data_IF_491735360702
#
_entry.id   IF_491735360702
#
_cell.length_a   1.000
_cell.length_b   1.000
_cell.length_c   1.000
_cell.angle_alpha   90.00
_cell.angle_beta   90.00
_cell.angle_gamma   90.00
#
_symmetry.space_group_name_H-M   'P 1'
#
loop_
_entity.id
_entity.type
_entity.pdbx_description
1 polymer ?
#
# COMPACT_ATOMS: atom_id res chain seq x y z
N UNK A 1 -0.36 -5.14 -6.07
CA UNK A 1 0.47 -5.61 -5.80
C UNK A 1 1.60 -4.47 -5.58
N UNK A 2 2.32 -3.67 -4.63
CA UNK A 2 2.83 -2.71 -4.31
C UNK A 2 3.86 -2.08 -5.62
N UNK A 3 4.57 -1.12 -6.02
CA UNK A 3 5.14 -0.73 -7.14
C UNK A 3 5.71 0.72 -6.68
N UNK A 4 6.90 0.71 -7.25
CA UNK A 4 7.46 1.90 -7.32
C UNK A 4 6.74 2.86 -7.96
N UNK A 5 6.72 4.25 -7.45
CA UNK A 5 6.23 5.43 -8.18
C UNK A 5 6.86 6.72 -8.27
N UNK A 6 6.46 7.50 -9.41
CA UNK A 6 7.01 9.01 -9.57
C UNK A 6 6.37 9.79 -10.24
N UNK A 7 7.41 9.26 -11.50
CA UNK A 7 7.20 10.21 -12.56
C UNK A 7 5.90 9.82 -13.75
N UNK A 8 5.98 7.94 -13.45
CA UNK A 8 4.76 7.04 -13.86
C UNK A 8 3.95 6.70 -12.59
N UNK A 9 2.86 6.00 -12.87
CA UNK A 9 2.14 5.64 -12.12
C UNK A 9 2.59 4.34 -11.59
N UNK A 10 3.00 3.42 -12.29
CA UNK A 10 3.47 1.88 -11.91
C UNK A 10 5.35 1.81 -12.47
N UNK A 11 6.48 2.37 -11.86
CA UNK A 11 7.61 1.54 -11.67
C UNK A 11 7.84 0.65 -11.01
N UNK A 12 9.34 0.43 -11.02
CA UNK A 12 10.13 -0.47 -10.07
C UNK A 12 10.32 0.09 -8.47
N UNK A 13 10.27 -0.76 -7.51
CA UNK A 13 10.29 -2.17 -7.65
C UNK A 13 9.11 -2.92 -7.56
N UNK A 14 8.26 -4.09 -8.11
CA UNK A 14 7.23 -4.61 -7.06
C UNK A 14 7.16 -4.94 -5.42
N UNK A 15 6.82 -4.36 -4.98
CA UNK A 15 6.68 -4.25 -3.33
C UNK A 15 5.24 -5.39 -3.36
N UNK A 16 5.42 -6.94 -3.44
CA UNK A 16 4.37 -8.14 -3.12
C UNK A 16 4.26 -8.06 -1.43
N UNK A 17 2.92 -7.81 -1.54
CA UNK A 17 1.87 -7.94 0.10
C UNK A 17 2.22 -9.30 0.78
N UNK A 18 3.44 -10.05 0.51
CA UNK A 18 4.01 -11.75 1.04
C UNK A 18 5.26 -11.22 0.74
N UNK A 19 6.03 -12.09 1.89
CA UNK A 19 7.35 -12.64 1.49
C UNK A 19 8.29 -13.03 2.96
N UNK A 20 9.40 -13.04 2.29
CA UNK A 20 10.46 -13.20 3.80
C UNK A 20 11.10 -12.00 4.48
N UNK A 21 11.17 -11.78 5.50
CA UNK A 21 11.76 -11.25 6.10
C UNK A 21 13.33 -11.38 5.74
N UNK A 22 14.41 -10.33 5.32
CA UNK A 22 15.55 -9.95 5.03
C UNK A 22 15.70 -10.04 3.01
N UNK A 23 14.49 -10.31 2.83
CA UNK A 23 15.07 -11.07 1.04
C UNK A 23 13.88 -9.57 0.33
N UNK A 24 14.27 -9.60 -0.84
CA UNK A 24 13.38 -8.65 -2.03
C UNK A 24 14.78 -7.17 -2.34
N UNK A 25 14.12 -6.35 -2.51
CA UNK A 25 15.08 -5.11 -3.20
C UNK A 25 15.45 -4.29 -2.19
N UNK A 26 16.46 -3.75 -1.98
CA UNK A 26 17.24 -2.91 -0.58
C UNK A 26 16.48 -1.83 -1.23
N UNK A 27 16.08 -1.22 0.18
CA UNK A 27 15.34 0.12 0.51
C UNK A 27 16.71 1.07 0.15
N UNK A 28 16.33 2.20 -0.30
CA UNK A 28 17.70 3.31 -0.34
C UNK A 28 16.63 4.59 -0.62
N UNK A 29 17.71 5.42 0.25
CA UNK A 29 16.77 7.21 0.15
C UNK A 29 17.16 7.11 -1.47
N UNK A 30 15.68 8.47 -1.20
CA UNK A 30 14.79 8.62 -2.29
C UNK A 30 13.56 7.51 -3.24
N UNK A 31 13.63 6.75 -2.58
CA UNK A 31 12.99 5.64 -3.19
C UNK A 31 11.47 6.05 -2.69
N UNK A 32 10.46 6.01 -3.66
CA UNK A 32 9.36 5.85 -3.32
C UNK A 32 8.40 5.02 -3.71
N UNK A 33 7.45 4.59 -2.91
CA UNK A 33 6.64 3.17 -3.07
C UNK A 33 5.34 3.23 -2.79
N UNK A 34 4.29 2.19 -3.51
CA UNK A 34 2.99 2.21 -3.10
C UNK A 34 2.94 0.49 -2.04
N UNK A 35 2.70 1.03 -0.78
CA UNK A 35 2.22 -0.21 0.29
C UNK A 35 0.92 -0.55 -0.02
N UNK A 36 0.74 -1.33 -0.65
CA UNK A 36 -1.07 -1.58 -0.91
C UNK A 36 -1.78 -2.87 -0.44
N UNK A 37 -1.54 -3.44 0.55
CA UNK A 37 -2.01 -4.69 0.67
C UNK A 37 -3.68 -4.68 0.48
N UNK A 38 -3.95 -6.18 -0.07
CA UNK A 38 -5.15 -6.21 -0.20
C UNK A 38 -5.34 -8.13 0.67
N UNK A 39 -6.53 -7.71 1.61
CA UNK A 39 -6.40 -8.57 2.57
C UNK A 39 -8.04 -9.60 2.56
N UNK A 40 -7.50 -10.82 2.22
CA UNK A 40 -8.96 -11.82 1.72
C UNK A 40 -9.57 -12.03 3.18
N UNK A 41 -10.87 -12.46 3.30
CA UNK A 41 -11.52 -12.87 4.60
C UNK A 41 -11.23 -14.37 4.51
N UNK A 42 -11.73 -14.82 3.39
CA UNK A 42 -11.35 -16.64 3.02
C UNK A 42 -9.60 -16.84 2.69
N UNK A 43 -10.01 -17.00 1.17
CA UNK A 43 -8.83 -17.19 0.45
C UNK A 43 -8.04 -16.26 0.10
N UNK A 44 -6.91 -16.72 -0.23
CA UNK A 44 -5.83 -15.54 -1.04
C UNK A 44 -5.99 -16.43 -2.40
N UNK A 45 -7.05 -17.31 -3.27
CA UNK A 45 -6.87 -17.14 -4.64
C UNK A 45 -7.67 -16.49 -4.84
N UNK A 46 -7.92 -15.85 -6.20
CA UNK A 46 -9.01 -14.88 -6.63
C UNK A 46 -9.48 -15.80 -8.11
N UNK A 47 -10.27 -14.56 -8.94
CA UNK A 47 -10.51 -15.02 -10.36
C UNK A 47 -10.61 -13.63 -11.06
N UNK A 48 -10.05 -13.60 -12.12
CA UNK A 48 -10.20 -12.16 -12.98
C UNK A 48 -11.47 -12.56 -13.71
N UNK A 49 -12.43 -11.13 -13.86
CA UNK A 49 -13.57 -11.56 -14.83
C UNK A 49 -13.45 -11.18 -16.10
N UNK A 50 -14.17 -10.96 -17.27
CA UNK A 50 -14.41 -10.91 -18.20
C UNK A 50 -13.94 -9.47 -19.37
N UNK A 51 -13.93 -8.61 -18.10
CA UNK A 51 -13.99 -7.43 -18.29
C UNK A 51 -12.73 -6.63 -18.38
N UNK A 52 -11.97 -7.57 -18.03
CA UNK A 52 -10.24 -7.42 -18.16
C UNK A 52 -9.67 -6.48 -17.18
N UNK A 53 -10.59 -6.13 -15.77
CA UNK A 53 -9.91 -5.50 -14.94
C UNK A 53 -10.40 -5.75 -13.59
N UNK A 54 -12.06 -6.46 -13.52
CA UNK A 54 -12.54 -6.67 -12.04
C UNK A 54 -11.76 -8.24 -11.96
N UNK A 55 -11.69 -8.34 -10.12
CA UNK A 55 -10.88 -9.10 -9.84
C UNK A 55 -11.43 -9.32 -8.52
N UNK A 56 -12.41 -10.91 -8.12
CA UNK A 56 -13.05 -11.10 -6.97
C UNK A 56 -12.12 -12.13 -6.41
N UNK A 57 -12.36 -12.63 -5.25
CA UNK A 57 -12.29 -13.80 -4.14
C UNK A 57 -12.77 -14.86 -4.80
N UNK A 58 -11.95 -15.94 -4.85
CA UNK A 58 -12.22 -17.23 -5.13
C UNK A 58 -13.58 -17.74 -4.56
N UNK A 59 -14.05 -17.84 -3.24
CA UNK A 59 -15.00 -18.31 -2.39
C UNK A 59 -15.79 -17.03 -2.64
N UNK A 60 -15.46 -15.77 -3.13
CA UNK A 60 -16.61 -14.51 -2.76
C UNK A 60 -16.44 -14.05 -1.49
N UNK A 61 -16.16 -14.44 -0.29
CA UNK A 61 -16.25 -13.82 0.66
C UNK A 61 -15.32 -12.04 0.77
N UNK A 62 -15.80 -11.29 1.72
CA UNK A 62 -15.29 -9.64 1.35
C UNK A 62 -13.32 -9.80 1.35
N UNK A 63 -13.43 -9.12 0.90
CA UNK A 63 -11.44 -8.44 0.69
C UNK A 63 -11.81 -6.98 0.90
N UNK A 64 -10.93 -6.21 1.74
CA UNK A 64 -10.21 -5.00 2.11
C UNK A 64 -8.56 -4.89 1.17
N UNK A 65 -8.80 -3.60 1.31
CA UNK A 65 -7.55 -2.61 0.93
C UNK A 65 -7.49 -1.35 0.95
N UNK A 66 -6.05 -1.48 1.43
CA UNK A 66 -5.67 0.28 1.77
C UNK A 66 -4.84 0.65 1.06
N UNK A 67 -4.08 1.87 0.57
CA UNK A 67 -2.89 2.09 -0.07
C UNK A 67 -1.89 3.51 0.87
N UNK A 68 -0.98 3.51 0.82
CA UNK A 68 -0.05 4.42 1.90
C UNK A 68 0.93 4.70 -0.03
N UNK A 69 1.21 6.09 -0.14
CA UNK A 69 2.35 6.17 -0.80
C UNK A 69 3.38 6.53 0.11
N UNK A 70 4.65 6.05 0.28
CA UNK A 70 5.74 6.15 1.19
C UNK A 70 7.20 6.24 0.35
N UNK A 71 7.56 7.51 0.91
CA UNK A 71 9.00 8.02 0.50
C UNK A 71 9.97 7.45 1.37
N UNK A 72 11.35 7.29 1.02
CA UNK A 72 12.62 7.22 2.03
C UNK A 72 13.34 8.98 2.27
N UNK A 73 13.17 8.95 3.21
CA UNK A 73 14.17 10.47 3.17
C UNK A 73 15.08 10.46 4.36
N UNK A 74 16.28 10.52 4.05
CA UNK A 74 17.52 10.44 5.62
C UNK A 74 17.68 9.40 6.35
N UNK A 75 16.91 7.94 5.36
CA UNK A 75 16.86 6.17 6.16
C UNK A 75 15.51 6.40 6.50
N UNK A 76 14.33 7.27 6.68
CA UNK A 76 13.11 6.85 7.21
C UNK A 76 12.15 6.78 6.30
N UNK A 77 11.15 6.13 6.51
CA UNK A 77 9.99 6.25 6.01
C UNK A 77 9.09 7.49 6.45
N UNK A 78 8.35 7.96 5.00
CA UNK A 78 7.58 9.22 5.36
C UNK A 78 6.30 9.24 3.97
N UNK A 79 5.43 9.42 5.06
CA UNK A 79 4.03 9.22 4.09
C UNK A 79 3.73 10.12 3.32
N UNK A 80 3.43 10.04 2.22
CA UNK A 80 2.86 10.92 1.09
C UNK A 80 1.29 11.15 1.11
N UNK A 81 0.37 10.37 1.52
CA UNK A 81 -0.78 10.42 1.10
C UNK A 81 -1.44 10.51 2.98
N UNK A 82 -2.73 10.39 3.38
CA UNK A 82 -3.25 10.45 4.50
C UNK A 82 -4.81 10.22 4.41
N UNK A 83 -5.21 9.63 5.73
CA UNK A 83 -5.94 8.59 5.58
C UNK A 83 -6.70 9.86 7.36
N UNK A 84 -6.33 11.54 7.09
CA UNK A 84 -6.96 11.99 8.02
C UNK A 84 -8.33 12.49 7.50
N UNK A 85 -8.47 12.62 6.40
CA UNK A 85 -9.75 12.98 6.09
C UNK A 85 -10.87 12.23 6.12
N UNK A 86 -10.68 11.24 6.06
CA UNK A 86 -11.75 9.70 6.25
C UNK A 86 -11.83 9.29 7.56
N UNK A 87 -10.78 9.95 8.61
CA UNK A 87 -10.99 9.91 10.07
C UNK A 87 -11.76 10.74 10.34
N UNK A 88 -11.39 12.23 9.79
CA UNK A 88 -12.31 13.07 10.56
C UNK A 88 -13.62 12.93 10.01
N UNK A 89 -14.01 12.26 8.56
CA UNK A 89 -15.59 12.10 8.39
C UNK A 89 -15.78 11.21 9.21
N UNK A 90 -15.36 10.48 9.80
CA UNK A 90 -16.11 8.82 10.57
C UNK A 90 -15.88 9.08 12.26
N UNK A 91 -15.36 11.08 12.42
CA UNK A 91 -15.35 11.14 13.75
C UNK A 91 -14.24 10.20 14.42
N UNK A 92 -13.11 9.65 14.02
CA UNK A 92 -12.37 8.67 14.70
C UNK A 92 -11.10 9.33 14.90
N UNK A 93 -10.58 9.52 16.02
CA UNK A 93 -9.57 10.28 16.79
C UNK A 93 -8.38 9.37 16.43
N UNK A 94 -7.35 9.19 15.51
CA UNK A 94 -6.09 8.40 15.37
C UNK A 94 -4.80 9.45 15.48
N UNK A 95 -3.59 8.87 15.69
CA UNK A 95 -2.12 9.38 15.65
C UNK A 95 -1.59 8.34 15.03
N UNK A 96 -2.29 7.03 14.32
CA UNK A 96 -1.07 6.38 13.65
C UNK A 96 0.09 7.06 12.46
N UNK A 97 -0.21 7.70 11.77
CA UNK A 97 0.38 8.57 10.89
C UNK A 97 1.18 9.51 11.48
N UNK A 98 1.32 10.00 13.01
CA UNK A 98 2.20 10.59 13.32
C UNK A 98 3.60 10.75 13.04
N UNK A 99 4.26 9.39 13.31
CA UNK A 99 5.48 8.91 13.22
C UNK A 99 6.45 9.04 11.96
N UNK A 100 5.33 9.12 10.50
CA UNK A 100 5.62 8.63 9.67
C UNK A 100 5.17 10.30 9.09
N UNK A 101 5.12 11.22 9.49
CA UNK A 101 5.02 12.81 9.06
C UNK A 101 6.19 13.46 9.01
N UNK A 102 7.14 14.30 7.86
CA UNK A 102 8.27 14.71 8.20
C UNK A 102 7.02 16.35 7.86
N UNK A 103 7.92 17.07 8.81
CA UNK A 103 7.77 18.85 8.72
C UNK A 103 9.17 19.07 8.00
N UNK A 104 8.03 19.60 7.28
CA UNK A 104 9.06 20.89 6.07
C UNK A 104 9.76 22.18 6.52
#
# INVERSE_FOLDING_TARGET
MGHGLGRKMHEDPQVPNYGKQGSGKVIKDGLAIAIEPMVNMGTEKVKFHNDGWTVTTLDNLPSAHFEHDVAVINGKPVLLSTFKYVYEALGIVSDEEKPFQLDF
#
